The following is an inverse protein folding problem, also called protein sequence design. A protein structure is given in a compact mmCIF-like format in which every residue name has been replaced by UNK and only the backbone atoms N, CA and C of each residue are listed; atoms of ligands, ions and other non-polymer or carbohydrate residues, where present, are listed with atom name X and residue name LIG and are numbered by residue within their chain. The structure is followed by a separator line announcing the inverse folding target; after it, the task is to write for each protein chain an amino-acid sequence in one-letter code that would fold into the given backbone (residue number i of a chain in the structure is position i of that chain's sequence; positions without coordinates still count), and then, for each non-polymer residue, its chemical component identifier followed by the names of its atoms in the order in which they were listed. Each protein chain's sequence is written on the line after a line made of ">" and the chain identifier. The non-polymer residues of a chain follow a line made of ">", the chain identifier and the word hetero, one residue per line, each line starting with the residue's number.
data_IF_064484926115
#
_entry.id   IF_064484926115
#
_cell.length_a   1.000
_cell.length_b   1.000
_cell.length_c   1.000
_cell.angle_alpha   90.00
_cell.angle_beta   90.00
_cell.angle_gamma   90.00
#
_symmetry.space_group_name_H-M   'P 1'
#
loop_
_entity.id
_entity.type
_entity.pdbx_description
1 polymer ?
#
# COMPACT_ATOMS: atom_id res chain seq x y z
N UNK A 1 -9.86 -1.98 -9.40
CA UNK A 1 -10.36 -2.48 -8.39
C UNK A 1 -9.80 -1.93 -7.07
N UNK A 2 -10.67 -1.82 -5.56
CA UNK A 2 -9.36 -1.55 -4.53
C UNK A 2 -8.97 -3.06 -3.67
N UNK A 3 -7.86 -3.03 -3.37
CA UNK A 3 -7.23 -4.37 -3.01
C UNK A 3 -6.92 -3.84 -1.18
N UNK A 4 -6.71 -2.72 -0.72
CA UNK A 4 -6.91 -2.10 0.48
C UNK A 4 -7.02 -0.78 0.23
N UNK A 5 -7.47 -0.43 1.60
CA UNK A 5 -7.69 0.90 2.55
C UNK A 5 -7.70 0.86 3.41
N UNK A 6 -6.45 1.52 4.52
CA UNK A 6 -6.25 1.38 5.74
C UNK A 6 -5.27 2.57 6.49
N UNK A 7 -6.23 2.97 7.36
CA UNK A 7 -5.12 4.20 8.09
C UNK A 7 -4.49 3.45 8.75
N UNK A 8 -3.14 4.36 9.16
CA UNK A 8 -1.83 3.49 9.30
C UNK A 8 -1.45 3.64 10.84
N UNK A 9 -1.08 2.48 11.44
CA UNK A 9 -1.17 2.70 12.42
C UNK A 9 0.54 2.36 12.88
N UNK A 10 0.77 2.61 14.01
CA UNK A 10 2.47 2.48 14.46
C UNK A 10 3.60 1.62 13.97
N UNK A 11 2.60 0.11 13.63
CA UNK A 11 3.07 -0.55 13.20
C UNK A 11 3.63 -0.76 11.82
N UNK A 12 2.47 -0.52 11.31
CA UNK A 12 2.69 -0.04 9.64
C UNK A 12 3.58 1.04 9.56
N UNK A 13 3.80 2.08 10.40
CA UNK A 13 5.05 3.12 9.67
C UNK A 13 6.37 2.89 10.23
N UNK A 14 6.77 2.03 11.27
CA UNK A 14 7.96 1.70 11.73
C UNK A 14 8.38 0.32 11.38
N UNK A 15 7.46 -0.71 11.50
CA UNK A 15 8.58 -2.53 11.10
C UNK A 15 7.49 -3.14 9.78
N UNK A 16 6.08 -2.75 9.67
CA UNK A 16 5.63 -3.66 8.68
C UNK A 16 4.18 -3.53 8.52
N UNK A 17 3.57 -3.04 7.44
CA UNK A 17 2.25 -3.11 7.12
C UNK A 17 1.48 -4.54 7.07
N UNK A 18 0.69 -4.40 8.07
CA UNK A 18 -0.77 -5.95 7.42
C UNK A 18 -1.79 -5.80 7.27
N UNK A 19 -2.03 -6.07 6.29
CA UNK A 19 -3.59 -6.42 5.89
C UNK A 19 -4.80 -7.40 6.04
N UNK A 20 -5.57 -7.24 6.00
CA UNK A 20 -7.38 -8.14 5.95
C UNK A 20 -6.94 -9.61 5.12
N UNK A 21 -6.81 -10.38 5.56
CA UNK A 21 -6.39 -11.65 4.57
C UNK A 21 -7.13 -11.98 3.27
N UNK A 22 -8.61 -11.62 3.16
CA UNK A 22 -9.14 -11.57 2.27
C UNK A 22 -8.44 -10.63 1.09
N UNK A 23 -7.67 -9.28 1.65
CA UNK A 23 -7.34 -8.86 -0.04
C UNK A 23 -6.46 -9.97 -0.39
N UNK A 24 -5.96 -10.88 0.00
CA UNK A 24 -5.17 -12.29 -1.08
C UNK A 24 -6.22 -12.60 -2.15
N UNK A 25 -7.48 -12.31 -2.22
CA UNK A 25 -8.22 -13.06 -3.55
C UNK A 25 -7.86 -12.08 -4.57
N UNK A 26 -6.68 -10.98 -4.40
CA UNK A 26 -6.81 -9.88 -5.49
C UNK A 26 -5.20 -9.83 -5.83
N UNK A 27 -4.24 -11.08 -5.52
CA UNK A 27 -2.91 -11.22 -5.77
C UNK A 27 -2.45 -12.75 -6.17
N UNK A 28 -1.74 -12.56 -7.14
CA UNK A 28 -1.57 -13.87 -7.50
C UNK A 28 -0.11 -14.35 -6.95
N UNK A 29 0.24 -15.44 -6.26
CA UNK A 29 1.50 -15.65 -5.16
C UNK A 29 2.03 -16.90 -6.57
N UNK A 30 1.30 -17.60 -7.59
CA UNK A 30 2.05 -18.61 -8.56
C UNK A 30 2.68 -19.98 -7.48
N UNK A 31 1.85 -20.12 -6.32
CA UNK A 31 2.42 -21.51 -5.49
C UNK A 31 3.43 -20.94 -4.72
N UNK A 32 3.82 -19.40 -4.79
CA UNK A 32 4.87 -19.15 -3.76
C UNK A 32 4.65 -18.56 -2.49
N UNK A 33 5.13 -18.37 -0.62
CA UNK A 33 4.66 -17.75 -0.02
C UNK A 33 4.96 -16.22 0.05
N UNK A 34 5.05 -15.68 -1.55
CA UNK A 34 5.83 -14.26 -1.51
C UNK A 34 5.22 -13.86 -3.12
N UNK A 35 4.58 -12.41 -3.18
CA UNK A 35 4.71 -11.95 -4.76
C UNK A 35 5.61 -10.70 -4.70
N UNK A 36 5.91 -10.24 -5.18
CA UNK A 36 6.43 -9.05 -5.85
C UNK A 36 5.64 -8.25 -6.45
N UNK A 37 5.44 -7.38 -6.11
CA UNK A 37 3.90 -5.87 -6.59
C UNK A 37 4.54 -4.67 -7.26
N UNK A 38 4.38 -4.47 -9.11
CA UNK A 38 4.74 -3.49 -9.19
C UNK A 38 3.55 -2.61 -9.04
N UNK A 39 4.34 -1.53 -8.08
CA UNK A 39 3.21 -0.64 -8.26
C UNK A 39 3.76 0.42 -8.56
N UNK A 40 2.15 1.58 -9.26
CA UNK A 40 2.62 3.12 -10.02
C UNK A 40 2.65 3.61 -8.47
N UNK A 41 3.25 4.65 -7.92
CA UNK A 41 3.25 5.35 -7.23
C UNK A 41 2.36 6.79 -7.37
N UNK A 42 2.08 7.65 -6.58
CA UNK A 42 1.35 9.22 -7.38
C UNK A 42 2.14 10.20 -7.89
N UNK A 43 3.66 9.66 -7.69
CA UNK A 43 4.33 10.23 -8.71
C UNK A 43 4.34 9.82 -10.49
N UNK A 44 4.08 8.74 -10.26
CA UNK A 44 4.39 7.86 -11.13
C UNK A 44 5.05 6.84 -11.99
N UNK A 45 5.78 7.26 -11.10
CA UNK A 45 7.15 6.52 -10.45
C UNK A 45 7.07 4.60 -10.32
N UNK A 46 7.90 3.70 -11.16
CA UNK A 46 7.25 2.13 -11.07
C UNK A 46 8.22 1.92 -9.61
N UNK A 47 7.40 1.05 -8.47
CA UNK A 47 8.23 0.61 -7.57
C UNK A 47 7.70 -0.59 -6.84
N UNK A 48 8.74 -1.19 -6.42
CA UNK A 48 8.11 -2.89 -6.16
C UNK A 48 8.08 -3.02 -4.57
N UNK A 49 6.87 -3.39 -4.05
CA UNK A 49 6.60 -3.94 -3.07
C UNK A 49 6.24 -5.43 -2.69
N UNK A 50 6.97 -5.93 -1.96
CA UNK A 50 6.40 -7.07 -1.71
C UNK A 50 5.99 -7.54 -0.76
N UNK A 51 4.65 -8.67 -0.93
CA UNK A 51 4.01 -9.08 -0.09
C UNK A 51 4.13 -10.66 0.15
N UNK A 52 4.17 -10.69 1.35
CA UNK A 52 4.05 -12.06 2.37
C UNK A 52 3.04 -13.01 2.74
N UNK A 53 2.94 -13.59 2.18
CA UNK A 53 1.85 -14.72 3.33
C UNK A 53 2.76 -14.96 4.32
N UNK A 54 1.48 -15.18 5.42
CA UNK A 54 1.86 -15.81 6.93
C UNK A 54 1.17 -17.00 6.96
N UNK A 55 1.77 -18.35 7.92
CA UNK A 55 0.99 -19.22 7.95
C UNK A 55 1.30 -18.96 9.45
N UNK A 56 0.11 -19.94 10.42
CA UNK A 56 0.35 -19.73 12.08
C UNK A 56 -0.93 -19.12 12.03
N UNK A 57 -0.89 -18.66 13.65
CA UNK A 57 -2.22 -17.90 14.76
C UNK A 57 -2.00 -16.34 14.14
N UNK A 58 -1.66 -16.14 13.37
CA UNK A 58 -1.07 -14.81 12.97
C UNK A 58 -0.86 -14.68 10.83
N UNK A 59 -2.21 -15.10 10.50
CA UNK A 59 -2.35 -15.46 8.88
C UNK A 59 -2.21 -13.62 8.39
N UNK A 60 -2.31 -12.89 8.98
CA UNK A 60 -2.31 -11.38 7.96
C UNK A 60 -1.49 -11.48 7.40
N UNK A 61 -1.72 -11.01 6.33
CA UNK A 61 -0.76 -11.35 4.95
C UNK A 61 0.24 -9.78 5.31
N UNK A 62 1.69 -9.53 4.86
CA UNK A 62 2.48 -7.99 5.46
C UNK A 62 3.13 -7.71 3.95
N UNK A 63 3.07 -6.12 3.55
CA UNK A 63 3.96 -6.03 2.72
C UNK A 63 5.59 -5.50 3.67
N UNK A 64 6.23 -6.23 3.05
CA UNK A 64 7.65 -6.29 3.69
C UNK A 64 8.60 -5.41 2.83
N UNK A 65 9.54 -5.64 1.65
CA UNK A 65 10.09 -4.83 0.93
C UNK A 65 9.54 -3.56 0.18
N UNK A 66 9.95 -2.83 0.19
CA UNK A 66 9.43 -1.86 -0.34
C UNK A 66 8.63 -0.57 0.49
N UNK A 67 8.17 -1.11 1.31
CA UNK A 67 6.83 -0.50 2.11
C UNK A 67 7.31 0.26 3.01
N UNK A 68 8.69 -0.06 3.60
CA UNK A 68 9.21 1.39 4.71
C UNK A 68 9.98 2.89 3.40
N UNK A 69 10.63 2.37 2.26
CA UNK A 69 10.80 3.24 1.88
C UNK A 69 9.47 3.83 1.19
N UNK A 70 8.59 3.70 0.94
CA UNK A 70 7.14 4.16 0.22
C UNK A 70 7.00 5.02 1.62
N UNK A 71 7.02 4.56 2.98
CA UNK A 71 6.76 5.44 4.13
C UNK A 71 7.55 6.31 4.42
N UNK A 72 9.11 6.35 4.03
CA UNK A 72 10.17 7.06 4.09
C UNK A 72 9.58 8.20 2.72
N UNK A 73 9.54 8.06 1.31
CA UNK A 73 9.61 8.82 0.40
C UNK A 73 8.13 9.45 0.12
N UNK A 74 7.34 9.25 1.22
CA UNK A 74 6.14 10.09 1.71
C UNK A 74 6.06 10.65 2.51
N UNK A 75 6.66 10.55 3.30
CA UNK A 75 6.52 10.78 4.65
C UNK A 75 5.54 10.60 5.49
N UNK A 76 5.21 9.26 5.58
CA UNK A 76 4.17 8.91 5.85
C UNK A 76 3.88 8.81 7.61
N UNK A 77 2.43 9.19 8.29
CA UNK A 77 2.30 9.29 9.48
C UNK A 77 1.72 7.94 10.36
N UNK A 78 1.72 8.17 11.59
CA UNK A 78 0.31 7.15 12.07
C UNK A 78 -0.95 7.84 11.98
N UNK A 79 -2.17 7.74 11.69
CA UNK A 79 -3.15 8.57 10.87
C UNK A 79 -3.36 8.35 9.31
N UNK A 80 -2.37 8.35 9.01
CA UNK A 80 -2.44 8.85 6.99
C UNK A 80 -3.12 7.65 7.27
N UNK A 81 -3.68 7.37 5.67
CA UNK A 81 -4.59 6.40 4.77
C UNK A 81 -3.10 5.74 3.66
N UNK A 82 -3.00 4.70 3.41
CA UNK A 82 -2.56 3.90 2.41
C UNK A 82 -3.57 3.15 1.62
N UNK A 83 -3.97 3.27 0.57
CA UNK A 83 -4.62 2.58 -0.26
C UNK A 83 -3.88 1.96 -1.54
N UNK A 84 -4.28 0.37 -1.79
CA UNK A 84 -3.66 -0.15 -3.04
C UNK A 84 -4.56 -0.49 -4.24
N UNK A 85 -4.60 -0.28 -5.33
CA UNK A 85 -5.98 0.11 -6.31
C UNK A 85 -5.44 -1.27 -7.33
N UNK A 86 -5.88 -2.30 -7.62
CA UNK A 86 -5.60 -3.09 -9.04
C UNK A 86 -5.89 -2.10 -10.18
N UNK A 87 -5.34 -2.37 -11.00
CA UNK A 87 -5.27 -1.84 -12.35
C UNK A 87 -5.84 -2.92 -13.42
N UNK A 88 -6.64 -2.53 -13.99
CA UNK A 88 -7.17 -3.72 -15.11
C UNK A 88 -6.64 -3.57 -16.41
N UNK A 89 -5.77 -2.46 -16.73
CA UNK A 89 -5.83 -1.81 -18.21
C UNK A 89 -3.60 -2.06 -18.05
N UNK A 90 -3.44 -3.44 -18.37
CA UNK A 90 -2.14 -3.36 -18.47
C UNK A 90 -0.97 -2.86 -19.37
N UNK A 91 -1.81 -1.70 -19.89
CA UNK A 91 -1.08 -0.69 -20.90
C UNK A 91 0.22 -0.18 -20.29
N UNK A 92 0.11 0.23 -19.15
CA UNK A 92 0.37 1.44 -18.08
C UNK A 92 1.75 0.72 -17.33
N UNK A 93 1.96 -0.41 -17.42
CA UNK A 93 3.71 -1.07 -17.10
C UNK A 93 3.20 -1.63 -15.49
N UNK A 94 2.20 -1.30 -14.99
CA UNK A 94 1.89 -1.88 -13.67
C UNK A 94 0.61 -2.33 -13.72
N UNK A 95 0.64 -3.58 -12.93
CA UNK A 95 -0.62 -4.39 -12.55
C UNK A 95 -1.40 -3.62 -11.11
N UNK A 96 -0.81 -2.44 -10.74
CA UNK A 96 -1.71 -1.73 -9.33
C UNK A 96 -0.91 -0.28 -9.23
N UNK A 97 -1.90 0.47 -8.51
CA UNK A 97 -1.38 1.54 -8.21
C UNK A 97 -1.55 1.63 -6.45
N UNK A 98 -0.23 2.14 -6.03
CA UNK A 98 -0.17 2.74 -4.43
C UNK A 98 -0.39 4.33 -4.17
N UNK A 99 -1.35 4.87 -3.29
CA UNK A 99 -1.83 5.76 -3.29
C UNK A 99 -1.25 6.36 -1.69
N UNK A 100 -0.77 7.29 -1.00
CA UNK A 100 -0.72 7.66 0.03
C UNK A 100 -1.48 9.45 0.56
N UNK A 101 -2.89 9.18 1.43
CA UNK A 101 -3.97 10.18 1.52
C UNK A 101 -3.36 10.81 3.13
N UNK A 102 -3.64 12.15 3.27
CA UNK A 102 -3.46 12.60 4.50
C UNK A 102 -5.00 13.12 4.89
N UNK A 103 -5.82 13.12 5.94
CA UNK A 103 -6.54 14.05 6.52
C UNK A 103 -6.28 15.56 6.35
N UNK A 104 -6.94 16.14 5.53
CA UNK A 104 -7.19 18.05 4.84
C UNK A 104 -8.23 18.32 5.81
N UNK A 105 -8.49 19.67 6.16
CA UNK A 105 -9.45 20.23 6.90
C UNK A 105 -9.53 21.20 5.40
N UNK A 106 -10.68 21.37 4.82
CA UNK A 106 -11.41 22.01 3.41
C UNK A 106 -12.45 22.48 3.67
N UNK A 107 -12.43 23.94 3.71
CA UNK A 107 -14.38 24.57 3.52
C UNK A 107 -14.95 23.68 5.15
N UNK A 108 -14.06 23.67 6.19
CA UNK A 108 -14.71 23.17 7.43
C UNK A 108 -15.16 21.48 7.61
N UNK A 109 -14.90 20.96 6.15
CA UNK A 109 -14.90 19.56 6.88
C UNK A 109 -13.40 18.82 6.28
N UNK A 110 -13.69 17.64 6.98
CA UNK A 110 -12.42 16.56 7.03
C UNK A 110 -12.67 16.04 5.75
N UNK A 111 -11.52 15.98 4.54
CA UNK A 111 -11.24 15.06 3.33
C UNK A 111 -9.58 14.05 3.31
N UNK A 112 -9.94 13.43 2.83
CA UNK A 112 -8.68 12.65 2.77
C UNK A 112 -7.83 13.36 1.11
N UNK A 113 -6.75 14.25 1.47
CA UNK A 113 -5.59 14.64 0.46
C UNK A 113 -5.08 13.81 0.26
N UNK A 114 -4.16 13.97 -0.98
CA UNK A 114 -3.29 13.26 -1.64
C UNK A 114 -1.32 13.64 -1.01
N UNK A 115 -0.95 12.84 -0.80
CA UNK A 115 0.55 13.00 0.02
C UNK A 115 1.35 13.43 -0.98
N UNK A 116 1.95 14.13 -1.28
CA UNK A 116 3.50 14.33 -2.66
C UNK A 116 4.37 13.70 -2.10
N UNK A 117 5.16 13.00 -2.88
CA UNK A 117 6.44 12.65 -2.72
C UNK A 117 7.33 13.45 -1.83
N UNK A 118 8.21 13.24 -1.38
CA UNK A 118 9.01 14.30 -0.34
C UNK A 118 10.34 14.13 -1.26
N UNK A 119 10.64 15.17 -1.86
CA UNK A 119 11.86 15.25 -2.28
C UNK A 119 13.68 14.76 -2.39
#
# INVERSE_FOLDING_TARGET
>A
MEVFNKELKYTDIQFQFSFPTRSLQYLDFAGEFFVDLNVKDSSGELQVIRCRKRNGDYDKPVLSIGWLQFVADYGLRVGDRAVLLREDDHRLGSQFRVEAKRKIILFGEEVWGDVPRVN
#
